data_IF_421304012337
#
_entry.id   IF_421304012337
#
_cell.length_a   1.000
_cell.length_b   1.000
_cell.length_c   1.000
_cell.angle_alpha   90.00
_cell.angle_beta   90.00
_cell.angle_gamma   90.00
#
_symmetry.space_group_name_H-M   'P 1'
#
loop_
_entity.id
_entity.type
_entity.pdbx_description
1 polymer ?
#
# COMPACT_ATOMS: atom_id res chain seq x y z
N UNK A 1 -0.33 19.66 -2.10
CA UNK A 1 1.02 19.23 -2.82
C UNK A 1 2.40 19.25 -2.68
N UNK A 2 2.29 20.62 -1.66
CA UNK A 2 3.65 21.38 -1.06
C UNK A 2 3.68 21.17 0.17
N UNK A 3 2.76 21.03 0.70
CA UNK A 3 2.60 20.26 2.39
C UNK A 3 3.17 18.99 2.02
N UNK A 4 2.25 17.84 1.61
CA UNK A 4 2.64 16.44 1.90
C UNK A 4 4.01 15.79 1.78
N UNK A 5 4.12 16.84 -0.27
CA UNK A 5 5.81 16.81 -0.31
C UNK A 5 6.73 16.90 -0.38
N UNK A 6 6.51 18.00 0.19
CA UNK A 6 8.12 18.55 1.07
C UNK A 6 8.04 17.53 2.47
N UNK A 7 7.01 17.47 2.82
CA UNK A 7 7.03 16.84 3.98
C UNK A 7 8.00 15.32 3.92
N UNK A 8 7.49 14.60 2.69
CA UNK A 8 7.62 13.33 2.25
C UNK A 8 9.56 13.38 1.96
N UNK A 9 9.93 14.69 1.58
CA UNK A 9 11.47 15.03 1.50
C UNK A 9 11.99 15.26 2.54
N UNK A 10 11.35 15.58 3.45
CA UNK A 10 12.30 16.17 4.85
C UNK A 10 11.85 15.14 5.85
N UNK A 11 11.13 13.98 5.60
CA UNK A 11 10.79 12.86 6.50
C UNK A 11 11.87 11.76 5.92
N UNK A 12 12.00 12.09 4.65
CA UNK A 12 13.17 10.86 4.05
C UNK A 12 14.43 11.22 4.34
N UNK A 13 15.24 12.06 3.65
CA UNK A 13 16.07 13.23 4.21
C UNK A 13 15.88 12.88 5.86
N UNK A 14 15.75 13.32 6.55
CA UNK A 14 15.95 13.22 8.27
C UNK A 14 16.24 11.47 8.60
N UNK A 15 15.37 10.71 8.10
CA UNK A 15 15.30 9.52 8.51
C UNK A 15 17.01 8.80 7.68
N UNK A 16 17.34 9.45 6.12
CA UNK A 16 18.37 8.90 5.58
C UNK A 16 19.41 9.50 6.60
N UNK A 17 19.64 10.45 6.93
CA UNK A 17 20.84 11.56 7.62
C UNK A 17 20.95 10.59 9.24
N UNK A 18 19.91 10.83 9.82
CA UNK A 18 19.81 10.18 11.30
C UNK A 18 20.23 8.55 10.81
N UNK A 19 20.10 7.78 10.03
CA UNK A 19 20.31 6.16 9.68
C UNK A 19 22.23 6.45 9.62
N UNK A 20 22.28 7.35 8.49
CA UNK A 20 23.31 7.29 7.95
C UNK A 20 24.92 7.87 9.47
N UNK A 21 24.30 8.63 9.83
CA UNK A 21 25.30 9.03 11.21
C UNK A 21 25.46 8.01 12.51
N UNK A 22 24.21 7.14 12.28
CA UNK A 22 24.30 6.05 13.10
C UNK A 22 24.58 4.71 13.20
N UNK A 23 24.45 4.29 11.43
CA UNK A 23 24.99 3.13 11.24
C UNK A 23 26.70 2.63 11.47
N UNK A 24 27.55 4.18 11.96
CA UNK A 24 28.47 3.74 11.92
C UNK A 24 29.38 3.55 14.26
N UNK A 25 27.94 3.70 14.46
CA UNK A 25 27.90 3.28 15.91
C UNK A 25 27.84 2.05 16.34
N UNK A 26 27.16 1.32 16.01
CA UNK A 26 26.69 -0.07 16.29
C UNK A 26 27.11 -1.45 15.65
N UNK A 27 28.64 -1.72 15.73
CA UNK A 27 28.48 -2.99 15.69
C UNK A 27 28.70 -3.85 17.41
N UNK A 28 27.86 -4.56 17.24
CA UNK A 28 27.67 -5.68 18.32
C UNK A 28 27.49 -6.93 17.91
N UNK A 29 28.90 -7.84 17.83
CA UNK A 29 28.65 -9.10 17.31
C UNK A 29 28.66 -9.79 18.38
N UNK A 30 27.04 -10.83 18.41
CA UNK A 30 26.29 -10.94 19.31
C UNK A 30 27.11 -12.39 19.28
N UNK A 31 27.68 -13.09 20.27
CA UNK A 31 27.81 -14.38 20.21
C UNK A 31 26.92 -15.37 20.65
N UNK A 32 25.23 -15.10 20.10
CA UNK A 32 24.30 -16.17 20.52
C UNK A 32 24.01 -16.79 18.97
N UNK A 33 24.39 -18.33 19.32
CA UNK A 33 24.02 -18.91 18.21
C UNK A 33 22.82 -19.10 18.12
N UNK A 34 21.90 -18.65 18.42
CA UNK A 34 20.30 -18.15 18.20
C UNK A 34 20.29 -16.88 17.07
N UNK A 35 20.97 -16.26 16.92
CA UNK A 35 21.05 -15.23 16.44
C UNK A 35 21.39 -15.12 14.42
N UNK A 36 20.58 -14.92 13.62
CA UNK A 36 20.85 -15.16 12.05
C UNK A 36 22.41 -15.22 11.95
N UNK A 37 23.05 -15.56 11.07
CA UNK A 37 24.63 -15.12 10.63
C UNK A 37 23.82 -13.45 9.42
N UNK A 38 24.74 -11.99 9.56
CA UNK A 38 24.02 -11.15 8.63
C UNK A 38 24.99 -11.35 7.38
N UNK A 39 24.62 -10.95 6.60
CA UNK A 39 25.15 -10.71 5.11
C UNK A 39 25.99 -9.06 5.25
N UNK A 40 27.59 -9.11 4.28
CA UNK A 40 27.22 -8.03 4.31
C UNK A 40 26.56 -7.26 2.92
N UNK A 41 26.41 -6.03 2.75
CA UNK A 41 25.68 -5.44 1.89
C UNK A 41 26.84 -5.47 0.37
N UNK A 42 26.09 -5.71 -0.83
CA UNK A 42 27.20 -6.04 -1.73
C UNK A 42 27.90 -4.45 -2.61
N UNK A 43 27.13 -3.47 -1.94
CA UNK A 43 27.88 -2.05 -2.68
C UNK A 43 28.38 -0.95 -1.45
N UNK A 44 27.60 -1.76 -0.19
CA UNK A 44 28.63 -0.59 1.13
C UNK A 44 29.23 -1.38 2.13
N UNK A 45 28.87 -3.06 1.93
CA UNK A 45 29.67 -3.62 2.83
C UNK A 45 29.05 -3.36 4.14
N UNK A 46 28.26 -2.74 5.04
CA UNK A 46 27.11 -2.75 5.86
C UNK A 46 26.57 -4.48 5.63
N UNK A 47 26.18 -4.45 7.50
CA UNK A 47 25.71 -5.79 7.90
C UNK A 47 23.49 -5.36 7.37
N UNK A 48 23.67 -6.71 6.22
CA UNK A 48 22.05 -6.59 6.03
C UNK A 48 21.34 -7.29 6.48
N UNK A 49 19.73 -7.23 6.39
CA UNK A 49 18.61 -7.98 7.21
C UNK A 49 18.62 -9.67 6.25
N UNK A 50 19.11 -9.47 5.16
CA UNK A 50 19.48 -11.02 4.87
C UNK A 50 20.53 -11.96 5.14
N UNK A 51 20.58 -13.24 5.31
CA UNK A 51 21.33 -14.03 6.17
C UNK A 51 22.46 -14.22 5.43
N UNK A 52 23.51 -14.60 5.37
CA UNK A 52 24.39 -14.61 4.42
C UNK A 52 24.14 -15.90 3.79
N UNK A 53 23.36 -15.61 2.52
CA UNK A 53 22.73 -16.40 1.53
C UNK A 53 24.23 -16.86 0.82
N UNK A 54 24.68 -18.05 1.15
CA UNK A 54 25.96 -18.29 0.50
C UNK A 54 25.87 -19.14 -1.04
N UNK A 55 24.40 -19.23 -1.32
CA UNK A 55 23.85 -20.07 -2.23
C UNK A 55 22.96 -19.47 -3.44
N UNK A 56 23.15 -17.89 -3.10
CA UNK A 56 22.35 -17.48 -3.70
C UNK A 56 23.06 -16.63 -5.45
N UNK A 57 22.54 -16.96 -6.73
CA UNK A 57 22.92 -16.96 -7.60
C UNK A 57 22.63 -15.25 -7.69
N UNK A 58 23.64 -14.12 -7.90
CA UNK A 58 23.55 -13.22 -7.99
C UNK A 58 22.98 -12.27 -9.13
N UNK A 59 23.17 -12.90 -10.38
CA UNK A 59 22.43 -13.06 -12.05
C UNK A 59 21.28 -12.99 -11.46
N UNK A 60 20.62 -14.12 -10.82
CA UNK A 60 19.10 -14.74 -10.88
C UNK A 60 18.78 -13.78 -9.46
N UNK A 61 19.06 -13.29 -8.80
CA UNK A 61 18.68 -12.05 -7.76
C UNK A 61 18.86 -10.89 -8.33
N UNK A 62 19.51 -10.45 -9.14
CA UNK A 62 19.62 -9.15 -10.31
C UNK A 62 18.02 -9.01 -11.16
N UNK A 63 18.11 -10.29 -12.12
CA UNK A 63 16.82 -10.31 -12.84
C UNK A 63 15.85 -10.47 -12.45
N UNK A 64 15.84 -11.44 -11.10
CA UNK A 64 14.06 -10.53 -10.31
C UNK A 64 13.80 -9.52 -9.25
N UNK A 65 15.08 -9.31 -8.90
CA UNK A 65 14.92 -7.53 -8.54
C UNK A 65 14.71 -6.65 -9.91
N UNK A 66 14.71 -7.06 -10.93
CA UNK A 66 15.23 -5.76 -12.46
C UNK A 66 13.28 -6.21 -12.80
N UNK A 67 12.74 -7.30 -12.81
CA UNK A 67 11.40 -7.34 -12.97
C UNK A 67 10.89 -6.75 -12.07
N UNK A 68 10.97 -6.41 -10.54
CA UNK A 68 10.16 -5.70 -10.08
C UNK A 68 10.49 -4.24 -9.96
N UNK A 69 11.66 -3.94 -10.62
CA UNK A 69 11.78 -2.34 -10.90
C UNK A 69 10.89 -2.19 -12.13
N UNK A 70 11.35 -2.90 -13.26
CA UNK A 70 10.46 -2.97 -14.73
C UNK A 70 9.20 -2.51 -14.38
N UNK A 71 8.40 -3.43 -13.09
CA UNK A 71 6.85 -3.23 -12.32
C UNK A 71 6.46 -2.26 -12.16
N UNK A 72 7.63 -1.70 -10.86
CA UNK A 72 6.99 -0.65 -10.38
C UNK A 72 7.00 0.81 -11.15
N UNK A 73 8.45 0.82 -12.37
CA UNK A 73 8.48 1.94 -12.89
C UNK A 73 7.37 1.71 -13.89
N UNK A 74 7.07 1.28 -14.39
CA UNK A 74 5.65 0.92 -15.45
C UNK A 74 4.51 1.32 -14.59
N UNK A 75 4.38 1.04 -13.09
CA UNK A 75 3.08 1.62 -12.33
C UNK A 75 3.45 3.02 -12.06
N UNK A 76 4.31 3.34 -12.07
CA UNK A 76 4.77 5.62 -11.74
C UNK A 76 4.61 5.94 -13.13
N UNK A 77 4.87 5.05 -14.33
CA UNK A 77 4.62 5.80 -15.57
C UNK A 77 2.99 6.35 -15.81
N UNK A 78 1.78 4.87 -15.45
CA UNK A 78 0.53 5.02 -15.13
C UNK A 78 0.10 6.18 -14.17
N UNK A 79 0.53 6.27 -12.92
CA UNK A 79 -0.08 7.23 -12.27
C UNK A 79 0.53 8.75 -12.03
N UNK A 80 1.67 8.77 -12.68
CA UNK A 80 2.22 10.42 -13.53
C UNK A 80 1.32 10.69 -14.68
N UNK A 81 1.00 9.73 -15.78
CA UNK A 81 0.17 9.85 -17.11
C UNK A 81 -1.24 10.31 -16.58
N UNK A 82 -1.71 9.64 -15.51
CA UNK A 82 -3.47 9.83 -14.69
C UNK A 82 -3.66 11.46 -14.21
N UNK A 83 -2.65 12.10 -14.35
CA UNK A 83 -3.01 13.93 -13.68
C UNK A 83 -3.11 13.54 -12.13
N UNK A 84 -3.41 12.63 -11.67
CA UNK A 84 -4.21 13.19 -10.93
C UNK A 84 -3.02 13.29 -9.55
N UNK A 85 -2.03 13.47 -9.83
CA UNK A 85 -0.46 13.95 -8.36
C UNK A 85 -0.74 15.35 -8.90
N UNK A 86 -1.47 16.12 -9.95
CA UNK A 86 -0.86 17.51 -9.51
C UNK A 86 -2.37 18.38 -9.70
N UNK A 87 -3.63 17.60 -9.49
CA UNK A 87 -5.16 18.32 -9.55
C UNK A 87 -5.34 19.47 -8.21
N UNK A 88 -6.09 20.21 -8.95
CA UNK A 88 -6.31 21.39 -7.70
C UNK A 88 -7.71 21.00 -7.11
N UNK A 89 -7.95 20.15 -5.57
CA UNK A 89 -9.01 20.49 -4.88
C UNK A 89 -9.91 21.61 -4.61
N UNK A 90 -9.57 22.69 -5.07
CA UNK A 90 -10.37 23.71 -4.60
C UNK A 90 -12.17 23.60 -5.07
N UNK A 91 -12.41 23.05 -6.36
CA UNK A 91 -13.98 22.77 -6.52
C UNK A 91 -14.62 21.46 -6.20
N UNK A 92 -13.73 21.01 -5.33
CA UNK A 92 -14.26 19.98 -4.87
C UNK A 92 -15.31 19.33 -3.69
N UNK A 93 -16.36 18.39 -3.93
CA UNK A 93 -16.80 18.44 -2.45
C UNK A 93 -16.04 17.60 -1.34
N UNK A 94 -16.09 17.69 0.06
CA UNK A 94 -15.37 16.18 0.91
C UNK A 94 -15.34 15.28 0.81
N UNK A 95 -16.31 14.99 0.20
CA UNK A 95 -16.44 13.30 -0.14
C UNK A 95 -15.52 13.02 -1.90
N UNK A 96 -15.51 13.59 -2.20
CA UNK A 96 -14.31 13.66 -3.48
C UNK A 96 -13.19 13.87 -3.32
N UNK A 97 -12.91 15.02 -2.29
CA UNK A 97 -11.61 15.51 -1.63
C UNK A 97 -10.97 13.96 -1.40
N UNK A 98 -11.53 13.51 -0.28
CA UNK A 98 -11.10 12.37 0.19
C UNK A 98 -11.11 10.96 -0.64
N UNK A 99 -11.81 10.80 -1.73
CA UNK A 99 -11.56 9.82 -3.01
C UNK A 99 -9.94 10.36 -3.55
N UNK A 100 -10.41 11.69 -4.15
CA UNK A 100 -9.02 12.73 -4.79
C UNK A 100 -7.45 12.27 -3.87
N UNK A 101 -7.63 12.16 -3.07
CA UNK A 101 -6.72 11.75 -1.82
C UNK A 101 -6.34 10.49 -1.83
N UNK A 102 -7.48 9.41 -1.72
CA UNK A 102 -6.64 8.18 -1.82
C UNK A 102 -6.04 8.05 -3.41
N UNK A 103 -6.79 8.44 -4.23
CA UNK A 103 -5.88 8.33 -5.75
C UNK A 103 -4.91 9.11 -5.98
N UNK A 104 -4.64 9.82 -4.93
CA UNK A 104 -2.90 10.45 -4.99
C UNK A 104 -2.34 9.67 -4.21
N UNK A 105 -2.98 9.07 -3.29
CA UNK A 105 -1.72 8.28 -2.06
C UNK A 105 -1.63 7.12 -2.61
N UNK A 106 -2.05 6.50 -3.54
CA UNK A 106 -1.92 5.94 -4.04
C UNK A 106 -1.14 5.40 -5.37
N UNK A 107 -1.30 6.60 -6.00
CA UNK A 107 -0.32 6.91 -6.70
C UNK A 107 1.30 6.89 -6.26
N UNK A 108 1.02 8.19 -5.14
CA UNK A 108 2.71 8.15 -4.45
C UNK A 108 2.79 7.19 -3.87
N UNK A 109 2.40 5.66 -3.80
CA UNK A 109 2.72 4.77 -3.16
C UNK A 109 3.37 3.94 -4.46
N UNK A 110 2.61 4.01 -5.52
CA UNK A 110 3.57 3.07 -6.68
C UNK A 110 5.04 3.87 -6.47
N UNK A 111 4.95 5.24 -6.38
CA UNK A 111 6.45 5.78 -6.03
C UNK A 111 7.25 5.85 -5.21
N UNK A 112 6.55 5.57 -4.26
CA UNK A 112 7.74 5.56 -2.96
C UNK A 112 8.07 3.88 -3.45
N UNK A 113 7.25 2.76 -3.53
CA UNK A 113 7.48 1.75 -3.91
C UNK A 113 9.05 1.69 -4.92
N UNK A 114 8.54 2.08 -6.11
CA UNK A 114 9.65 2.37 -6.86
C UNK A 114 11.14 2.59 -5.83
N UNK A 115 10.88 3.60 -5.68
CA UNK A 115 12.23 4.10 -4.60
C UNK A 115 12.92 2.88 -3.59
N UNK A 116 11.98 2.67 -3.05
CA UNK A 116 12.32 1.07 -2.57
C UNK A 116 12.93 -0.05 -2.71
N UNK A 117 12.16 -0.15 -3.89
CA UNK A 117 12.94 -1.42 -4.82
C UNK A 117 14.17 -1.12 -5.21
N UNK A 118 14.36 0.60 -6.21
CA UNK A 118 15.38 0.69 -6.56
C UNK A 118 16.74 0.27 -5.19
N UNK A 119 16.66 1.46 -4.50
CA UNK A 119 17.37 1.36 -3.07
C UNK A 119 18.06 -0.21 -2.60
N UNK A 120 16.50 -1.01 -2.82
CA UNK A 120 16.77 -2.37 -2.42
C UNK A 120 18.24 -3.25 -3.36
N UNK A 121 17.95 -2.70 -4.62
CA UNK A 121 18.68 -3.05 -5.47
C UNK A 121 20.36 -2.61 -5.23
N UNK A 122 20.37 -1.39 -4.42
CA UNK A 122 21.56 -0.73 -4.19
C UNK A 122 22.14 -0.92 -2.75
N UNK A 123 21.63 -0.42 -2.21
CA UNK A 123 21.74 -0.56 -0.85
C UNK A 123 21.71 -2.45 -0.14
N UNK A 124 20.86 -3.40 -0.50
CA UNK A 124 20.34 -4.22 0.36
C UNK A 124 19.32 -4.19 1.34
N UNK A 125 18.16 -5.05 1.86
CA UNK A 125 18.09 -4.82 3.02
C UNK A 125 18.58 -4.45 4.40
N UNK A 126 18.09 -3.70 4.87
CA UNK A 126 19.31 -3.34 6.05
C UNK A 126 19.07 -2.10 6.59
N UNK A 127 19.70 -1.38 7.69
CA UNK A 127 19.74 0.06 8.12
C UNK A 127 19.35 0.81 7.29
N UNK A 128 20.19 1.31 6.57
CA UNK A 128 20.26 1.94 5.45
C UNK A 128 18.91 2.00 4.87
N UNK A 129 18.55 1.01 4.01
CA UNK A 129 17.27 0.91 3.34
C UNK A 129 16.13 0.75 4.29
N UNK A 130 16.18 1.08 5.50
CA UNK A 130 15.14 1.40 6.28
C UNK A 130 14.31 2.54 5.76
N UNK A 131 15.01 3.89 5.70
CA UNK A 131 13.93 5.02 5.76
C UNK A 131 12.91 4.91 4.75
N UNK A 132 13.67 4.39 3.80
CA UNK A 132 12.74 3.98 2.08
C UNK A 132 11.84 2.84 2.06
N UNK A 133 12.10 2.33 2.88
CA UNK A 133 11.20 1.11 3.40
C UNK A 133 9.74 1.41 4.05
N UNK A 134 10.15 2.35 5.03
CA UNK A 134 9.37 2.79 6.37
C UNK A 134 8.20 4.02 5.30
N UNK A 135 8.72 4.22 4.34
CA UNK A 135 8.12 5.29 3.53
C UNK A 135 7.32 4.65 2.40
N UNK A 136 7.43 3.36 2.53
CA UNK A 136 6.61 2.58 1.63
C UNK A 136 5.31 1.98 2.47
N UNK A 137 6.29 1.46 3.26
CA UNK A 137 4.88 1.00 4.66
C UNK A 137 4.17 2.33 5.03
N UNK A 138 4.45 3.81 5.36
CA UNK A 138 3.62 4.82 5.82
C UNK A 138 2.77 5.34 4.88
N UNK A 139 2.62 5.06 3.28
CA UNK A 139 1.69 5.48 2.59
C UNK A 139 0.46 4.06 2.45
N UNK A 140 0.59 2.77 2.86
CA UNK A 140 -0.33 2.06 3.35
C UNK A 140 -0.95 2.38 4.91
N UNK A 141 -0.27 2.41 5.32
CA UNK A 141 -0.99 3.28 6.69
C UNK A 141 -1.59 4.38 6.50
N UNK A 142 -1.07 5.38 5.50
CA UNK A 142 -2.02 6.41 5.01
C UNK A 142 -3.16 6.24 4.43
N UNK A 143 -2.84 4.70 3.69
CA UNK A 143 -4.65 4.50 3.04
C UNK A 143 -4.99 3.80 4.30
N UNK A 144 -4.61 3.11 5.04
CA UNK A 144 -6.34 3.14 6.01
C UNK A 144 -6.80 3.98 7.08
N UNK A 145 -5.61 4.71 6.78
CA UNK A 145 -6.36 6.29 7.55
C UNK A 145 -7.41 7.01 6.75
N UNK A 146 -6.72 7.02 5.62
CA UNK A 146 -8.07 7.77 4.74
C UNK A 146 -9.60 6.92 4.69
N UNK A 147 -9.32 5.68 5.04
CA UNK A 147 -10.76 5.15 5.03
C UNK A 147 -11.18 5.57 6.63
N UNK A 148 -10.14 5.42 7.44
CA UNK A 148 -10.86 5.67 8.93
C UNK A 148 -11.38 6.83 9.03
N UNK A 149 -10.91 8.14 8.71
CA UNK A 149 -11.08 9.44 8.51
C UNK A 149 -12.14 10.08 7.29
N UNK A 150 -12.54 9.31 6.60
CA UNK A 150 -13.43 9.54 5.66
C UNK A 150 -14.22 10.41 6.10
N UNK A 151 -14.55 11.57 5.23
CA UNK A 151 -15.79 12.44 5.61
C UNK A 151 -15.04 13.61 6.63
N UNK A 152 -13.67 13.59 7.31
CA UNK A 152 -13.69 14.28 8.01
C UNK A 152 -11.93 15.08 7.82
N UNK A 153 -12.25 15.62 7.26
CA UNK A 153 -11.23 16.66 6.04
C UNK A 153 -10.28 17.26 6.71
N UNK A 154 -10.59 18.02 7.68
CA UNK A 154 -10.35 19.32 8.29
C UNK A 154 -9.62 18.54 9.72
N UNK A 155 -10.14 17.48 9.88
CA UNK A 155 -8.78 16.95 10.95
C UNK A 155 -8.36 16.19 10.86
N UNK A 156 -8.76 15.38 9.45
CA UNK A 156 -7.95 14.68 9.26
C UNK A 156 -6.54 14.85 8.42
N UNK A 157 -6.52 15.60 7.59
CA UNK A 157 -5.53 16.48 7.42
C UNK A 157 -4.18 16.74 8.35
N UNK A 158 -4.03 17.65 9.57
CA UNK A 158 -3.56 18.00 10.55
C UNK A 158 -2.97 16.59 11.17
N UNK A 159 -3.95 15.74 11.61
CA UNK A 159 -3.29 14.49 12.29
C UNK A 159 -2.86 13.47 11.53
N UNK A 160 -2.83 13.31 10.20
CA UNK A 160 -1.89 12.28 9.25
C UNK A 160 -0.50 13.39 9.10
N UNK A 161 -0.34 14.24 8.95
CA UNK A 161 1.23 15.01 8.97
C UNK A 161 1.63 14.70 10.33
N UNK A 162 0.81 14.70 11.09
CA UNK A 162 1.63 14.47 12.85
C UNK A 162 2.06 12.91 13.03
N UNK A 163 1.33 11.92 12.89
CA UNK A 163 1.21 10.28 12.75
C UNK A 163 2.26 10.25 11.83
N UNK A 164 2.28 10.72 10.12
CA UNK A 164 3.15 10.36 9.88
C UNK A 164 4.61 11.15 9.73
N UNK A 165 5.04 11.53 10.31
CA UNK A 165 6.35 12.16 10.84
C UNK A 165 6.15 11.20 12.22
N UNK A 166 5.35 11.03 13.32
CA UNK A 166 5.67 10.26 14.36
C UNK A 166 6.26 9.11 14.19
N UNK A 167 5.26 8.15 13.13
CA UNK A 167 5.41 6.73 12.38
C UNK A 167 7.14 6.59 11.97
N UNK A 168 7.51 7.92 10.75
CA UNK A 168 8.77 7.10 10.09
C UNK A 168 10.16 7.53 10.75
N UNK A 169 9.62 8.42 12.22
CA UNK A 169 10.75 8.82 13.13
C UNK A 169 10.64 7.43 13.96
N UNK A 170 9.73 7.04 14.63
CA UNK A 170 9.85 6.09 15.56
C UNK A 170 9.85 4.74 14.82
N UNK A 171 9.53 3.73 13.61
CA UNK A 171 10.17 2.87 12.69
C UNK A 171 11.56 2.96 12.37
N UNK A 172 12.29 4.70 11.92
CA UNK A 172 13.57 4.21 12.01
C UNK A 172 14.14 4.64 13.12
N UNK A 173 14.21 4.61 14.10
CA UNK A 173 14.59 5.16 15.00
C UNK A 173 14.53 3.52 16.16
N UNK A 174 13.77 2.92 16.08
CA UNK A 174 13.53 1.51 16.26
C UNK A 174 14.47 0.83 15.45
N UNK A 175 14.57 1.04 14.34
CA UNK A 175 15.68 0.39 13.26
C UNK A 175 16.86 0.33 13.56
N UNK A 176 16.87 1.19 14.06
CA UNK A 176 18.53 1.60 14.34
C UNK A 176 18.87 0.92 15.73
N UNK A 177 18.36 1.76 16.57
CA UNK A 177 18.11 1.16 18.21
C UNK A 177 18.34 -0.02 18.34
N UNK A 178 17.39 -0.95 17.48
CA UNK A 178 17.23 -2.39 18.14
C UNK A 178 18.60 -3.35 17.57
N UNK A 179 19.13 -4.19 17.90
CA UNK A 179 19.91 -5.19 17.50
C UNK A 179 19.30 -6.37 16.26
N UNK A 180 20.28 -6.37 15.50
CA UNK A 180 19.78 -7.57 14.89
C UNK A 180 19.39 -9.02 15.67
N UNK A 181 18.54 -9.73 15.44
CA UNK A 181 17.05 -9.66 14.23
C UNK A 181 16.27 -8.82 14.58
N UNK A 182 15.95 -8.25 16.07
CA UNK A 182 14.90 -7.75 16.17
C UNK A 182 14.28 -5.75 15.67
N UNK A 183 15.42 -5.61 15.10
CA UNK A 183 14.83 -4.42 14.50
C UNK A 183 14.36 -5.10 13.09
N UNK A 184 15.07 -5.83 12.20
CA UNK A 184 14.02 -6.68 11.37
C UNK A 184 12.73 -7.37 11.29
N UNK A 185 12.67 -7.78 12.47
CA UNK A 185 11.85 -8.03 12.80
C UNK A 185 10.79 -7.36 13.31
N UNK A 186 10.79 -6.31 14.05
CA UNK A 186 10.08 -4.99 14.20
C UNK A 186 9.64 -4.39 12.97
N UNK A 187 10.44 -4.47 11.93
CA UNK A 187 10.35 -3.76 10.95
C UNK A 187 9.26 -4.58 9.87
N UNK A 188 9.37 -6.23 9.97
CA UNK A 188 8.69 -6.86 9.13
C UNK A 188 6.99 -7.06 9.54
N UNK A 189 7.24 -7.30 10.91
CA UNK A 189 5.78 -7.33 11.48
C UNK A 189 5.09 -5.71 11.21
N UNK A 190 5.59 -4.75 11.36
CA UNK A 190 4.58 -3.32 10.92
C UNK A 190 4.14 -3.75 9.35
N UNK A 191 4.81 -3.96 8.61
CA UNK A 191 4.27 -4.19 7.02
C UNK A 191 3.72 -5.03 6.86
N UNK A 192 3.73 -6.52 7.35
CA UNK A 192 2.69 -7.34 7.37
C UNK A 192 1.25 -7.24 7.80
N UNK A 193 1.38 -6.28 8.85
CA UNK A 193 0.08 -5.66 9.68
C UNK A 193 -0.78 -5.08 8.74
N UNK A 194 -0.30 -4.27 7.89
CA UNK A 194 -0.59 -3.38 7.33
C UNK A 194 -0.89 -4.45 5.47
N UNK A 195 -0.02 -5.32 5.24
CA UNK A 195 -0.89 -6.33 4.43
C UNK A 195 -2.30 -7.04 4.72
N UNK A 196 -2.16 -7.72 5.70
CA UNK A 196 -3.43 -8.25 6.28
C UNK A 196 -4.55 -7.70 5.98
N UNK A 197 -4.56 -5.88 6.66
CA UNK A 197 -5.25 -5.05 6.84
C UNK A 197 -5.58 -4.45 5.44
N UNK A 198 -5.46 -4.24 4.63
CA UNK A 198 -5.54 -3.51 3.23
C UNK A 198 -6.78 -4.86 2.23
N UNK A 199 -6.51 -5.92 1.99
CA UNK A 199 -7.27 -6.94 1.59
C UNK A 199 -8.79 -6.79 2.28
N UNK A 200 -8.72 -6.73 3.85
CA UNK A 200 -10.03 -6.65 4.07
C UNK A 200 -10.54 -5.13 3.99
N UNK A 201 -10.16 -4.46 3.84
CA UNK A 201 -10.56 -2.93 3.94
C UNK A 201 -11.43 -2.68 2.49
N UNK A 202 -10.06 -2.95 1.86
CA UNK A 202 -11.09 -3.08 0.01
C UNK A 202 -12.04 -4.35 -0.40
N UNK A 203 -12.08 -5.14 0.34
CA UNK A 203 -13.06 -5.90 0.18
C UNK A 203 -14.78 -5.28 1.05
N UNK A 204 -14.33 -4.43 1.72
CA UNK A 204 -14.89 -3.94 2.98
C UNK A 204 -16.26 -2.62 1.54
N UNK A 205 -15.22 -2.06 1.06
CA UNK A 205 -15.22 -1.14 0.27
C UNK A 205 -15.79 -1.63 -1.03
N UNK A 206 -15.58 -2.40 -1.68
CA UNK A 206 -16.08 -3.27 -2.45
C UNK A 206 -17.56 -3.38 -2.99
N UNK A 207 -18.26 -3.94 -1.51
CA UNK A 207 -19.06 -4.57 -0.85
C UNK A 207 -20.06 -3.15 -0.41
N UNK A 208 -19.81 -2.50 -0.06
CA UNK A 208 -20.10 -0.93 0.05
C UNK A 208 -20.58 -0.43 -0.85
N UNK A 209 -19.95 0.04 -2.46
CA UNK A 209 -20.01 0.23 -3.13
C UNK A 209 -21.42 -0.49 -4.09
N UNK A 210 -21.01 -1.98 -3.87
CA UNK A 210 -22.09 -2.50 -4.94
C UNK A 210 -23.29 -2.41 -4.34
N UNK A 211 -23.25 -2.87 -2.93
CA UNK A 211 -24.73 -2.64 -2.31
C UNK A 211 -25.20 -0.98 -2.71
N UNK A 212 -24.51 -0.07 -2.54
CA UNK A 212 -25.11 1.38 -3.17
C UNK A 212 -25.76 1.34 -4.41
N UNK A 213 -24.85 0.81 -5.29
CA UNK A 213 -25.03 0.85 -6.21
C UNK A 213 -26.93 -0.05 -6.48
N UNK A 214 -26.52 -1.24 -6.10
CA UNK A 214 -28.17 -2.12 -6.31
C UNK A 214 -29.14 -1.23 -5.53
N UNK A 215 -28.68 -0.45 -4.51
CA UNK A 215 -30.38 0.51 -3.75
C UNK A 215 -30.43 1.26 -5.10
N UNK A 216 -29.79 1.77 -5.41
CA UNK A 216 -30.06 3.36 -6.78
C UNK A 216 -30.81 2.60 -7.68
N UNK A 217 -30.42 1.16 -7.97
CA UNK A 217 -31.13 0.31 -9.35
C UNK A 217 -32.56 0.34 -8.64
N UNK A 218 -32.70 -0.56 -7.81
CA UNK A 218 -34.13 -0.75 -7.18
C UNK A 218 -34.69 0.65 -7.21
N UNK A 219 -34.44 1.95 -6.68
CA UNK A 219 -34.83 2.74 -6.41
C UNK A 219 -35.64 3.33 -8.06
N UNK A 220 -34.85 3.54 -8.66
CA UNK A 220 -35.02 4.01 -10.34
C UNK A 220 -36.15 2.89 -10.70
N UNK A 221 -36.01 1.77 -10.72
CA UNK A 221 -37.12 1.07 -11.28
C UNK A 221 -38.03 1.04 -10.93
N UNK A 222 -38.10 1.30 -9.37
CA UNK A 222 -39.44 1.71 -8.58
C UNK A 222 -40.46 2.59 -8.98
N UNK A 223 -39.33 3.84 -9.48
CA UNK A 223 -39.88 5.25 -9.77
C UNK A 223 -40.43 5.32 -11.25
N UNK A 224 -39.48 4.36 -12.36
CA UNK A 224 -40.02 3.82 -13.63
C UNK A 224 -41.82 3.26 -13.77
N UNK A 225 -41.80 1.81 -12.80
CA UNK A 225 -43.10 0.90 -12.75
C UNK A 225 -43.81 2.09 -12.39
N UNK A 226 -43.72 3.52 -11.43
CA UNK A 226 -45.06 4.36 -11.04
C UNK A 226 -45.20 5.12 -12.12
N UNK A 227 -44.14 5.77 -13.21
CA UNK A 227 -44.56 6.58 -13.96
C UNK A 227 -44.73 5.97 -15.58
N UNK A 228 -44.71 4.69 -15.70
CA UNK A 228 -45.48 3.68 -16.67
C UNK A 228 -46.87 3.79 -16.81
N UNK A 229 -47.36 3.56 -15.35
CA UNK A 229 -48.93 3.65 -15.18
C UNK A 229 -49.84 4.94 -15.12
N UNK A 230 -48.99 5.88 -16.44
CA UNK A 230 -50.08 6.89 -16.40
C UNK A 230 -49.84 7.58 -17.54
N UNK A 231 -49.10 7.08 -19.12
CA UNK A 231 -48.65 7.81 -20.28
C UNK A 231 -49.00 6.75 -20.93
N UNK A 232 -50.30 6.87 -22.60
CA UNK A 232 -50.54 6.44 -23.40
C UNK A 232 -49.94 7.58 -24.18
N UNK A 233 -49.64 8.45 -23.77
CA UNK A 233 -49.34 9.99 -24.80
C UNK A 233 -47.57 10.54 -24.79
N UNK A 234 -46.23 9.49 -24.71
CA UNK A 234 -45.16 10.00 -24.93
C UNK A 234 -44.64 9.89 -25.83
N UNK A 235 -44.71 10.83 -26.74
CA UNK A 235 -43.88 11.20 -28.29
C UNK A 235 -42.48 10.51 -27.66
N UNK A 236 -41.57 10.29 -28.98
CA UNK A 236 -40.31 10.37 -28.98
C UNK A 236 -39.41 11.38 -28.61
N UNK A 237 -38.66 11.12 -27.31
CA UNK A 237 -37.89 11.99 -26.98
C UNK A 237 -36.70 11.42 -26.66
N UNK A 238 -35.18 11.58 -27.36
CA UNK A 238 -34.04 11.12 -27.47
C UNK A 238 -33.61 11.65 -25.66
N UNK A 239 -34.03 10.74 -24.84
CA UNK A 239 -33.65 10.89 -23.35
C UNK A 239 -32.80 9.46 -22.92
N UNK A 240 -31.94 8.52 -23.78
CA UNK A 240 -31.58 7.16 -23.66
C UNK A 240 -30.62 7.20 -22.96
N UNK A 241 -29.71 8.13 -23.96
CA UNK A 241 -28.02 7.89 -23.98
C UNK A 241 -27.35 8.43 -22.37
N UNK A 242 -27.53 9.54 -21.97
CA UNK A 242 -27.17 9.88 -20.57
C UNK A 242 -27.60 9.21 -19.66
N UNK A 243 -28.85 8.59 -19.90
CA UNK A 243 -28.55 7.37 -18.17
C UNK A 243 -28.00 6.47 -18.55
N UNK A 244 -27.59 5.78 -19.65
CA UNK A 244 -26.72 4.63 -19.87
C UNK A 244 -25.47 4.79 -19.57
N UNK A 245 -24.98 5.68 -20.11
CA UNK A 245 -23.27 6.10 -19.74
C UNK A 245 -22.90 5.94 -18.58
N UNK A 246 -23.24 7.41 -17.51
CA UNK A 246 -23.55 7.55 -16.20
C UNK A 246 -23.52 5.56 -15.41
N UNK A 247 -24.45 4.73 -15.58
CA UNK A 247 -24.52 3.77 -14.91
C UNK A 247 -23.84 2.52 -15.51
N UNK A 248 -23.37 3.06 -16.53
CA UNK A 248 -21.48 2.07 -17.22
C UNK A 248 -20.22 2.59 -16.72
N UNK A 249 -20.35 3.90 -16.30
CA UNK A 249 -19.07 4.57 -15.16
C UNK A 249 -19.28 4.12 -14.08
N UNK A 250 -20.18 3.59 -13.49
CA UNK A 250 -20.47 3.43 -12.16
C UNK A 250 -20.07 2.52 -11.88
N UNK A 251 -20.68 0.79 -12.99
CA UNK A 251 -20.33 -0.14 -12.84
C UNK A 251 -18.61 -0.20 -12.82
N UNK A 252 -17.87 0.51 -13.65
CA UNK A 252 -16.73 0.58 -13.65
C UNK A 252 -15.80 0.90 -12.49
N UNK A 253 -16.56 2.21 -12.00
CA UNK A 253 -15.91 2.15 -10.59
C UNK A 253 -16.01 1.34 -9.58
N UNK A 254 -17.06 0.57 -9.90
CA UNK A 254 -17.46 -0.44 -8.64
C UNK A 254 -16.15 -1.45 -9.03
N UNK A 255 -15.88 -1.86 -9.85
CA UNK A 255 -15.05 -3.07 -10.68
C UNK A 255 -13.80 -2.65 -10.83
N UNK A 256 -13.60 -1.80 -10.66
CA UNK A 256 -12.04 -1.11 -10.33
C UNK A 256 -12.01 -1.61 -9.16
N UNK A 257 -12.52 -1.50 -7.77
CA UNK A 257 -12.08 -1.66 -6.80
C UNK A 257 -11.51 -3.03 -6.59
N UNK A 258 -11.91 -3.87 -7.76
CA UNK A 258 -11.50 -5.20 -7.58
C UNK A 258 -9.67 -5.38 -7.73
N UNK A 259 -9.31 -4.71 -8.45
CA UNK A 259 -7.92 -4.20 -9.10
C UNK A 259 -7.15 -4.41 -7.71
N UNK A 260 -8.01 -3.49 -6.70
CA UNK A 260 -7.28 -3.22 -5.39
C UNK A 260 -7.41 -4.43 -4.47
N UNK A 261 -8.56 -4.68 -4.57
CA UNK A 261 -8.66 -6.54 -3.75
C UNK A 261 -7.37 -7.35 -4.10
N UNK A 262 -7.37 -7.52 -5.64
CA UNK A 262 -6.67 -8.31 -6.03
C UNK A 262 -5.05 -7.71 -5.92
N UNK A 263 -4.54 -6.72 -6.23
CA UNK A 263 -3.45 -6.07 -6.11
C UNK A 263 -3.50 -6.43 -4.33
N UNK A 264 -3.85 -6.05 -3.75
CA UNK A 264 -3.46 -6.34 -2.40
C UNK A 264 -3.44 -7.68 -1.71
N UNK A 265 -3.79 -8.51 -2.29
CA UNK A 265 -4.13 -9.82 -1.89
C UNK A 265 -2.62 -10.60 -2.35
N UNK A 266 -2.56 -10.62 -3.72
CA UNK A 266 -1.64 -11.01 -4.24
C UNK A 266 -0.29 -10.29 -3.48
N UNK A 267 0.14 -9.16 -3.39
CA UNK A 267 0.88 -8.61 -2.15
C UNK A 267 1.02 -8.99 -0.81
N UNK A 268 -0.17 -9.15 -0.24
CA UNK A 268 -0.07 -10.19 1.31
C UNK A 268 0.85 -11.64 0.95
N UNK A 269 0.13 -11.87 0.04
CA UNK A 269 0.63 -13.27 -0.55
C UNK A 269 2.13 -13.38 -0.26
N UNK A 270 2.69 -12.47 -1.21
CA UNK A 270 4.28 -12.33 -1.44
C UNK A 270 4.89 -12.32 -0.59
N UNK A 271 4.49 -11.53 0.54
CA UNK A 271 4.72 -10.93 1.52
C UNK A 271 5.37 -12.21 2.97
N UNK A 272 3.93 -12.95 2.95
CA UNK A 272 3.68 -14.11 3.78
C UNK A 272 4.51 -15.53 3.26
N UNK A 273 4.58 -15.68 1.75
CA UNK A 273 5.37 -16.52 1.34
C UNK A 273 7.43 -16.43 1.73
N UNK A 274 7.80 -15.25 1.55
CA UNK A 274 9.02 -14.47 1.99
C UNK A 274 9.15 -14.77 3.47
N UNK A 275 8.26 -14.19 3.93
CA UNK A 275 8.36 -14.44 5.76
C UNK A 275 7.99 -15.83 6.41
N UNK A 276 7.33 -16.82 5.90
CA UNK A 276 7.36 -18.27 5.85
C UNK A 276 8.64 -19.44 5.37
N UNK A 277 9.19 -19.08 4.56
CA UNK A 277 9.74 -20.23 3.70
C UNK A 277 11.46 -19.30 3.78
N UNK A 278 12.36 -19.85 3.30
CA UNK A 278 13.57 -19.60 3.64
C UNK A 278 14.05 -19.44 2.01
N UNK A 279 15.24 -19.12 1.77
CA UNK A 279 15.96 -19.39 0.53
C UNK A 279 15.25 -18.69 -0.85
N UNK A 280 15.80 -18.36 -2.29
CA UNK A 280 15.93 -17.83 -3.02
C UNK A 280 14.59 -18.05 -3.60
N UNK A 281 14.05 -19.11 -4.46
CA UNK A 281 12.55 -19.34 -4.57
C UNK A 281 11.24 -18.74 -3.49
N UNK A 282 11.41 -18.50 -2.57
CA UNK A 282 10.34 -17.59 -1.61
C UNK A 282 10.58 -15.94 -2.25
N UNK A 283 12.08 -15.40 -1.88
CA UNK A 283 12.39 -14.13 -2.42
C UNK A 283 12.22 -13.93 -3.85
N UNK A 284 12.44 -14.71 -4.71
CA UNK A 284 11.80 -14.82 -6.06
C UNK A 284 10.67 -14.69 -6.52
N UNK A 285 9.88 -15.45 -5.77
CA UNK A 285 8.06 -15.36 -5.54
C UNK A 285 7.72 -14.06 -5.39
N UNK A 286 8.13 -13.37 -3.83
CA UNK A 286 7.79 -12.08 -3.69
C UNK A 286 8.40 -11.27 -4.81
N UNK A 287 9.82 -10.65 -5.17
CA UNK A 287 9.79 -10.37 -6.45
C UNK A 287 9.06 -10.33 -7.53
N UNK A 288 8.58 -11.29 -7.95
CA UNK A 288 7.62 -11.36 -8.67
C UNK A 288 6.00 -10.83 -8.45
N UNK A 289 5.68 -11.14 -7.59
CA UNK A 289 4.52 -10.14 -6.46
C UNK A 289 4.58 -9.04 -6.82
N UNK A 290 5.67 -8.51 -6.70
CA UNK A 290 6.05 -6.99 -6.63
C UNK A 290 6.03 -6.48 -8.60
N UNK A 291 6.47 -6.95 -9.40
CA UNK A 291 6.41 -6.63 -10.31
C UNK A 291 4.87 -6.88 -11.16
N UNK A 292 4.06 -7.48 -10.54
CA UNK A 292 2.17 -7.23 -11.00
C UNK A 292 1.74 -6.34 -10.37
N UNK A 293 1.86 -6.39 -8.59
CA UNK A 293 1.01 -5.51 -7.94
C UNK A 293 0.84 -3.87 -8.03
N UNK A 294 2.07 -3.60 -8.58
CA UNK A 294 2.12 -2.02 -8.45
C UNK A 294 1.79 -1.94 -10.10
N UNK A 295 1.62 -2.73 -11.28
CA UNK A 295 1.20 -1.77 -12.55
C UNK A 295 -0.21 -1.97 -12.05
N UNK A 296 -1.20 -3.19 -10.97
CA UNK A 296 -2.13 -3.17 -10.81
C UNK A 296 -2.46 -1.53 -10.03
N UNK A 297 -2.02 -1.08 -9.34
CA UNK A 297 -1.98 0.05 -8.19
C UNK A 297 -2.56 1.10 -9.68
N UNK A 298 -1.30 1.03 -9.89
CA UNK A 298 -0.76 2.07 -11.30
C UNK A 298 -2.20 2.18 -11.98
N UNK A 299 -2.93 0.78 -12.82
CA UNK A 299 -3.89 0.91 -13.99
C UNK A 299 -5.10 1.29 -13.08
N UNK A 300 -5.47 0.78 -11.72
CA UNK A 300 -6.34 1.37 -11.22
C UNK A 300 -6.42 3.01 -10.94
N UNK A 301 -5.13 3.83 -10.78
CA UNK A 301 -5.10 5.19 -10.52
C UNK A 301 -5.58 6.04 -11.84
N UNK A 302 -4.96 5.44 -13.04
CA UNK A 302 -5.05 5.41 -14.17
C UNK A 302 -6.89 5.51 -14.68
N UNK A 303 -7.11 4.62 -14.58
CA UNK A 303 -8.57 4.30 -14.64
C UNK A 303 -9.52 5.60 -13.92
N UNK A 304 -9.07 5.81 -12.60
CA UNK A 304 -9.99 6.76 -12.37
C UNK A 304 -10.62 8.00 -12.98
N UNK A 305 -11.48 8.71 -12.62
CA UNK A 305 -11.37 10.13 -13.28
C UNK A 305 -10.99 10.75 -12.40
N UNK A 306 -10.81 11.83 -12.73
CA UNK A 306 -9.83 13.05 -12.35
C UNK A 306 -10.68 13.96 -11.29
N UNK A 307 -12.14 13.84 -11.51
CA UNK A 307 -12.81 14.67 -11.00
C UNK A 307 -13.93 13.34 -10.07
N UNK A 308 -13.71 12.81 -9.54
CA UNK A 308 -14.21 11.91 -8.68
C UNK A 308 -15.84 11.72 -8.54
N UNK A 309 -16.59 10.59 -8.65
CA UNK A 309 -18.10 10.84 -8.78
C UNK A 309 -18.60 10.73 -7.12
N UNK A 310 -19.85 12.09 -7.30
CA UNK A 310 -20.05 12.03 -5.71
C UNK A 310 -20.53 11.19 -5.46
N UNK A 311 -21.02 9.68 -6.00
CA UNK A 311 -21.58 8.62 -5.44
C UNK A 311 -21.03 7.82 -5.28
N UNK A 312 -19.45 7.43 -5.20
CA UNK A 312 -18.39 7.29 -4.27
C UNK A 312 -19.07 6.67 -2.86
N UNK A 313 -18.75 5.56 -1.97
CA UNK A 313 -19.08 5.14 -1.41
C UNK A 313 -18.50 4.42 0.04
N UNK A 314 -18.09 5.53 0.94
CA UNK A 314 -16.75 4.90 1.38
C UNK A 314 -17.71 4.23 2.75
N UNK A 315 -16.80 3.15 3.33
CA UNK A 315 -17.54 1.89 4.33
C UNK A 315 -18.10 3.23 5.67
N UNK A 316 -19.14 2.83 6.03
CA UNK A 316 -19.54 3.31 7.61
C UNK A 316 -18.86 2.16 8.52
N UNK A 317 -17.81 2.85 9.45
CA UNK A 317 -17.01 2.15 9.53
C UNK A 317 -17.32 2.74 10.78
N UNK A 318 -17.67 1.79 12.16
CA UNK A 318 -17.43 1.73 13.68
C UNK A 318 -16.11 1.27 14.04
N UNK A 319 -15.25 2.67 15.02
CA UNK A 319 -14.02 2.41 15.27
C UNK A 319 -13.73 1.33 16.33
N UNK A 320 -14.81 0.47 16.87
CA UNK A 320 -14.25 -0.88 17.28
C UNK A 320 -14.20 -1.65 16.09
N UNK A 321 -15.09 -2.08 14.80
CA UNK A 321 -14.45 -2.49 13.92
C UNK A 321 -13.21 -2.69 13.26
N UNK A 322 -12.48 -1.18 13.34
CA UNK A 322 -11.41 -0.82 12.41
C UNK A 322 -10.22 -1.29 13.48
N UNK A 323 -10.40 -0.93 14.65
CA UNK A 323 -9.26 -1.57 16.40
C UNK A 323 -9.67 -3.05 16.21
N UNK A 324 -10.57 -3.84 15.65
CA UNK A 324 -11.02 -5.43 15.44
C UNK A 324 -9.81 -6.00 14.38
N UNK A 325 -9.97 -5.27 13.05
CA UNK A 325 -9.05 -5.56 11.93
C UNK A 325 -7.86 -5.09 12.24
N UNK A 326 -7.01 -3.84 13.06
CA UNK A 326 -5.85 -3.41 13.24
C UNK A 326 -5.15 -4.85 13.94
N UNK A 327 -5.79 -5.29 15.26
CA UNK A 327 -5.24 -5.70 16.11
C UNK A 327 -5.32 -7.54 15.78
N UNK A 328 -6.08 -8.35 14.82
CA UNK A 328 -6.30 -9.51 14.11
C UNK A 328 -4.93 -9.47 12.92
N UNK A 329 -4.94 -8.48 12.05
CA UNK A 329 -4.11 -8.07 11.44
C UNK A 329 -2.58 -7.89 11.91
N UNK A 330 -1.91 -7.14 13.12
CA UNK A 330 -1.10 -7.26 13.84
C UNK A 330 -0.72 -8.55 14.75
N UNK A 331 -1.91 -9.89 15.43
CA UNK A 331 -1.80 -10.77 15.72
C UNK A 331 -1.33 -11.86 14.39
N UNK A 332 -1.87 -11.71 13.08
CA UNK A 332 -1.45 -12.78 11.90
C UNK A 332 -0.16 -12.34 11.59
N UNK A 333 0.41 -11.26 11.21
CA UNK A 333 1.28 -10.88 11.27
C UNK A 333 2.64 -11.44 12.21
N UNK A 334 2.34 -11.27 12.95
CA UNK A 334 2.85 -11.81 14.46
C UNK A 334 3.47 -13.64 14.53
N UNK A 335 2.23 -13.71 14.10
CA UNK A 335 2.07 -15.57 14.31
C UNK A 335 2.85 -16.06 12.80
N UNK A 336 2.93 -15.29 11.76
CA UNK A 336 3.42 -15.11 10.46
C UNK A 336 4.90 -15.36 10.62
N UNK A 337 4.83 -14.28 11.40
CA UNK A 337 7.19 -14.06 11.76
C UNK A 337 7.45 -15.05 12.68
N UNK A 338 6.44 -15.47 13.24
CA UNK A 338 7.27 -16.58 14.10
C UNK A 338 7.18 -18.01 13.75
N UNK A 339 6.32 -18.27 12.86
CA UNK A 339 6.43 -19.47 12.31
C UNK A 339 7.94 -19.60 11.07
N UNK A 340 7.70 -18.22 10.28
CA UNK A 340 8.73 -18.45 9.61
C UNK A 340 10.20 -18.21 10.38
N UNK A 341 10.46 -17.78 11.72
CA UNK A 341 11.61 -18.19 12.12
C UNK A 341 11.42 -19.53 12.79
N UNK A 342 10.61 -19.91 13.03
CA UNK A 342 10.81 -21.73 13.48
C UNK A 342 10.96 -22.23 12.35
N UNK A 343 10.55 -22.39 10.58
CA UNK A 343 10.80 -23.09 9.89
C UNK A 343 11.96 -23.25 9.43
N UNK A 344 12.38 -21.57 9.60
CA UNK A 344 14.12 -21.46 8.97
C UNK A 344 15.20 -21.83 10.57
N UNK A 345 14.31 -21.93 11.61
CA UNK A 345 15.44 -22.74 12.40
C UNK A 345 15.59 -24.21 12.37
N UNK A 346 14.72 -24.86 11.16
CA UNK A 346 15.21 -26.38 11.37
C UNK A 346 15.79 -26.61 10.41
N UNK A 347 16.59 -25.76 9.52
CA UNK A 347 16.93 -25.68 8.25
C UNK A 347 18.78 -25.92 8.44
N UNK A 348 19.17 -25.20 10.11
CA UNK A 348 20.39 -25.13 9.99
C UNK A 348 20.43 -26.03 11.04
#
# INVERSE_FOLDING_TARGET
MMISMFNFALAVATGVLITVSSVNAMEKNTTNPLVPPQGPSRLTGYPTWHGLESDWNLQELDAVTLWSVLGTTFAVGLAIFSGHLRDDDSNLTPSQRTVSLFDRVLGGYTIATLISVVAFAVLDLGKLWSPLGAVHNLLEVTIILVFLFHDQWDRMIPFLFYFQLAYITITVLLSIALPWPLDALVFKIQGLAQDFALPIIYTRLFFANREAEHLRRTARNGETTNLLANDENAERGDFGESAGDESDERRRETADILILIVAASIHALGNVITTLLPGFVPFATFQFTYGVVYPLYGFYVYRQPIVPSTQFQWVKISVPSELLVGIVSIILSIITTVVGLFLSSRKM
#
